data_IF_402063181778
#
_entry.id   IF_402063181778
#
_cell.length_a   1.000
_cell.length_b   1.000
_cell.length_c   1.000
_cell.angle_alpha   90.00
_cell.angle_beta   90.00
_cell.angle_gamma   90.00
#
_symmetry.space_group_name_H-M   'P 1'
#
loop_
_entity.id
_entity.type
_entity.pdbx_description
1 polymer ?
#
# COMPACT_ATOMS: atom_id res chain seq x y z
N UNK A 1 19.09 -10.00 5.02
CA UNK A 1 19.56 -8.32 5.02
C UNK A 1 20.28 -8.52 4.13
N UNK A 2 20.33 -8.42 2.79
CA UNK A 2 21.36 -8.85 2.11
C UNK A 2 21.20 -6.60 1.31
N UNK A 3 20.06 -6.16 1.90
CA UNK A 3 20.25 -4.77 1.90
C UNK A 3 19.87 -4.10 3.45
N UNK A 4 20.96 -2.82 3.27
CA UNK A 4 20.34 -1.78 4.02
C UNK A 4 19.07 -1.08 3.95
N UNK A 5 18.87 -0.10 4.84
CA UNK A 5 17.98 0.49 4.66
C UNK A 5 16.24 -0.08 4.05
N UNK A 6 16.30 -1.19 5.08
CA UNK A 6 15.10 -2.38 4.23
C UNK A 6 13.97 -1.59 5.10
N UNK A 7 13.38 -1.16 4.54
CA UNK A 7 11.78 -0.65 5.41
C UNK A 7 10.29 -1.43 4.93
N UNK A 8 9.64 -1.40 5.81
CA UNK A 8 8.27 -1.89 5.23
C UNK A 8 7.59 -0.75 5.86
N UNK A 9 6.67 -0.14 4.54
CA UNK A 9 5.92 0.72 4.47
C UNK A 9 4.13 0.65 4.49
N UNK A 10 3.76 -0.69 4.37
CA UNK A 10 2.61 -0.94 4.55
C UNK A 10 2.59 -2.20 5.39
N UNK A 11 2.01 -2.54 6.86
CA UNK A 11 1.70 -3.32 7.85
C UNK A 11 0.54 -2.89 8.35
N UNK A 12 -0.05 -4.00 8.93
CA UNK A 12 -1.29 -3.87 9.58
C UNK A 12 -1.16 -4.42 10.88
N UNK A 13 -1.95 -4.08 12.08
CA UNK A 13 -1.71 -4.50 13.64
C UNK A 13 -2.85 -4.93 13.87
N UNK A 14 -3.54 -5.40 14.96
CA UNK A 14 -3.90 -5.77 15.87
C UNK A 14 -5.63 -4.80 16.04
N UNK A 15 -5.23 -3.66 15.47
CA UNK A 15 -5.88 -2.28 15.17
C UNK A 15 -6.63 -2.30 13.63
N UNK A 16 -6.41 -3.18 12.94
CA UNK A 16 -6.93 -3.67 11.66
C UNK A 16 -7.90 -5.13 12.20
N UNK A 17 -9.19 -5.24 11.70
CA UNK A 17 -10.39 -6.05 11.12
C UNK A 17 -9.51 -7.56 11.49
N UNK A 18 -8.52 -7.84 10.24
CA UNK A 18 -8.35 -8.91 9.18
C UNK A 18 -6.81 -9.17 10.01
N UNK A 19 -6.34 -8.36 10.90
CA UNK A 19 -4.57 -8.51 11.35
C UNK A 19 -4.58 -8.89 13.02
N UNK A 20 -3.64 -9.53 13.42
CA UNK A 20 -3.12 -10.41 14.38
C UNK A 20 -2.82 -10.04 15.41
N UNK A 21 -1.66 -9.07 15.33
CA UNK A 21 -0.07 -8.73 16.22
C UNK A 21 -0.60 -7.45 16.47
N UNK A 22 0.14 -6.99 18.11
CA UNK A 22 -0.18 -5.89 18.53
C UNK A 22 1.12 -5.24 17.91
N UNK A 23 1.27 -3.70 17.51
CA UNK A 23 2.85 -2.86 17.04
C UNK A 23 3.75 -3.26 17.34
N UNK A 24 3.48 -3.44 18.95
CA UNK A 24 5.03 -3.56 19.58
C UNK A 24 5.90 -5.20 19.59
N UNK A 25 4.66 -6.18 19.09
CA UNK A 25 5.58 -7.53 18.62
C UNK A 25 5.89 -7.53 17.06
N UNK A 26 5.08 -6.51 16.38
CA UNK A 26 5.35 -5.99 15.33
C UNK A 26 6.97 -5.69 15.24
N UNK A 27 7.16 -4.88 15.60
CA UNK A 27 8.37 -4.16 16.11
C UNK A 27 9.30 -4.96 16.36
N UNK A 28 9.31 -5.77 17.24
CA UNK A 28 10.25 -6.48 18.00
C UNK A 28 10.26 -8.01 16.53
N UNK A 29 9.99 -8.42 16.00
CA UNK A 29 9.94 -9.01 14.81
C UNK A 29 10.51 -8.33 13.81
N UNK A 30 10.12 -7.27 13.47
CA UNK A 30 10.72 -6.38 12.44
C UNK A 30 12.41 -6.37 12.26
N UNK A 31 12.93 -6.04 14.19
CA UNK A 31 13.93 -5.69 14.53
C UNK A 31 14.79 -7.06 14.19
N UNK A 32 13.97 -8.30 14.80
CA UNK A 32 14.53 -9.50 14.73
C UNK A 32 15.28 -10.48 13.10
N UNK A 33 14.18 -9.72 11.92
CA UNK A 33 14.87 -9.54 10.93
C UNK A 33 15.26 -9.07 10.31
N UNK A 34 16.15 -7.92 10.65
CA UNK A 34 16.85 -6.84 10.40
C UNK A 34 16.36 -5.34 9.25
N UNK A 35 15.39 -4.85 9.62
CA UNK A 35 14.45 -3.93 9.07
C UNK A 35 14.70 -2.62 9.71
N UNK A 36 14.93 -1.83 9.34
CA UNK A 36 15.75 -0.19 9.12
C UNK A 36 14.30 0.45 9.58
N UNK A 37 12.86 0.30 9.80
CA UNK A 37 11.73 0.57 9.70
C UNK A 37 10.51 0.05 9.18
N UNK A 38 9.56 0.67 9.68
CA UNK A 38 7.67 0.06 9.88
C UNK A 38 7.35 1.58 10.03
N UNK A 39 6.41 1.16 8.79
CA UNK A 39 4.76 2.24 8.58
C UNK A 39 4.03 0.97 9.20
N UNK A 40 3.29 1.56 10.33
CA UNK A 40 1.72 1.16 10.64
C UNK A 40 1.01 2.09 9.90
N UNK A 41 -0.10 1.13 9.12
CA UNK A 41 -0.99 1.25 7.54
C UNK A 41 -2.40 0.57 7.94
N UNK A 42 -2.75 0.52 9.58
CA UNK A 42 -3.89 -0.22 9.63
C UNK A 42 -5.18 0.37 8.68
N UNK A 43 -5.85 -0.51 8.49
CA UNK A 43 -7.26 0.04 7.76
C UNK A 43 -7.92 1.28 7.73
N UNK A 44 -8.73 1.67 7.15
CA UNK A 44 -9.70 2.62 7.31
C UNK A 44 -10.43 2.94 6.41
N UNK A 45 -11.44 1.84 6.10
CA UNK A 45 -12.44 1.94 4.77
C UNK A 45 -13.53 3.33 5.54
N UNK A 46 -13.53 4.17 4.72
CA UNK A 46 -14.65 5.31 4.65
C UNK A 46 -16.24 4.67 4.80
N UNK A 47 -16.84 3.00 4.05
CA UNK A 47 -18.13 2.91 3.88
C UNK A 47 -18.88 2.65 5.10
N UNK A 48 -17.56 1.76 5.94
CA UNK A 48 -17.58 0.91 7.05
C UNK A 48 -17.60 1.77 8.38
N UNK A 49 -16.92 3.04 8.03
CA UNK A 49 -16.28 3.60 9.13
C UNK A 49 -17.13 3.57 10.56
N UNK A 50 -18.31 4.13 10.49
CA UNK A 50 -19.15 3.86 11.78
C UNK A 50 -19.72 2.61 11.76
N UNK A 51 -19.48 1.46 11.14
CA UNK A 51 -19.50 -0.19 11.59
C UNK A 51 -19.02 -0.73 12.38
N UNK A 52 -17.48 -0.43 11.65
CA UNK A 52 -15.91 -1.16 12.59
C UNK A 52 -15.36 -0.26 13.66
N UNK A 53 -16.07 0.61 13.86
CA UNK A 53 -16.21 1.92 14.99
C UNK A 53 -14.46 2.16 14.67
N UNK A 54 -14.35 3.08 13.90
CA UNK A 54 -12.97 3.20 12.59
C UNK A 54 -11.96 4.35 13.76
N UNK A 55 -13.45 5.03 14.06
CA UNK A 55 -12.61 6.65 14.94
C UNK A 55 -11.63 5.85 16.27
N UNK A 56 -12.42 4.62 16.68
CA UNK A 56 -11.45 3.98 18.06
C UNK A 56 -10.47 3.27 17.73
N UNK A 57 -10.43 2.64 15.94
CA UNK A 57 -9.15 1.91 15.84
C UNK A 57 -8.27 2.67 14.90
N UNK A 58 -8.16 4.35 14.57
CA UNK A 58 -7.35 4.98 14.60
C UNK A 58 -6.45 5.79 15.87
N UNK A 59 -7.15 6.00 16.71
CA UNK A 59 -7.18 6.29 17.76
C UNK A 59 -5.94 5.47 18.37
N UNK A 60 -5.95 3.94 18.50
CA UNK A 60 -5.54 3.24 18.70
C UNK A 60 -4.66 2.75 18.41
N UNK A 61 -4.63 2.54 17.03
CA UNK A 61 -2.91 2.50 16.14
C UNK A 61 -2.13 3.29 16.13
N UNK A 62 -2.32 4.93 16.35
CA UNK A 62 -1.45 6.02 15.99
C UNK A 62 -0.96 6.11 17.65
N UNK A 63 -1.78 5.73 18.89
CA UNK A 63 -1.16 5.52 20.19
C UNK A 63 -0.33 4.24 20.06
N UNK A 64 -0.34 2.99 19.71
CA UNK A 64 0.51 1.89 19.79
C UNK A 64 1.92 2.28 18.85
N UNK A 65 1.35 2.94 17.74
CA UNK A 65 2.68 3.70 16.74
C UNK A 65 3.81 4.59 17.40
N UNK A 66 2.99 5.58 17.90
CA UNK A 66 3.68 6.30 18.52
C UNK A 66 4.67 5.90 19.92
N UNK A 67 3.88 5.33 20.61
CA UNK A 67 4.22 4.54 21.73
C UNK A 67 5.72 3.38 21.77
N UNK A 68 5.35 2.71 20.56
CA UNK A 68 6.64 1.67 19.37
C UNK A 68 7.82 2.93 19.18
N UNK A 69 7.57 3.58 18.37
CA UNK A 69 8.60 4.89 18.18
C UNK A 69 9.17 5.18 19.24
N UNK A 70 8.94 5.58 20.32
CA UNK A 70 9.29 5.71 21.80
C UNK A 70 10.44 4.65 22.23
N UNK A 71 9.75 3.12 22.45
CA UNK A 71 10.27 2.08 23.12
C UNK A 71 11.66 1.71 22.45
N UNK A 72 11.36 1.88 20.58
CA UNK A 72 12.09 1.51 19.74
C UNK A 72 13.04 2.35 19.08
N UNK A 73 13.07 3.65 19.70
CA UNK A 73 14.17 4.66 19.16
C UNK A 73 15.86 4.36 19.13
N UNK A 74 15.85 4.26 17.85
CA UNK A 74 17.39 4.10 17.83
C UNK A 74 17.59 2.87 17.28
N UNK A 75 16.57 2.11 17.45
CA UNK A 75 16.59 0.54 16.87
C UNK A 75 15.88 0.43 15.66
N UNK A 76 14.50 0.71 15.38
CA UNK A 76 13.81 0.81 14.77
C UNK A 76 12.86 2.18 14.43
N UNK A 77 13.00 2.26 13.22
CA UNK A 77 12.26 3.85 12.87
C UNK A 77 10.63 3.67 12.77
N UNK A 78 9.67 3.87 13.58
CA UNK A 78 8.23 3.27 13.62
C UNK A 78 7.71 4.58 13.09
N UNK A 79 6.78 4.73 12.16
CA UNK A 79 5.66 5.55 11.83
C UNK A 79 4.46 5.34 12.26
N UNK A 80 3.89 6.70 11.87
CA UNK A 80 1.81 6.35 12.67
C UNK A 80 1.48 6.71 11.14
N UNK A 81 1.37 5.84 10.16
CA UNK A 81 0.20 6.06 9.02
C UNK A 81 -1.13 5.22 9.13
N UNK A 82 -2.08 5.30 7.82
CA UNK A 82 -3.36 4.95 7.43
C UNK A 82 -3.20 4.66 6.43
N UNK A 83 -4.33 3.14 6.24
CA UNK A 83 -4.38 3.20 4.64
C UNK A 83 -5.79 3.42 4.39
N UNK A 84 -6.27 4.47 3.41
CA UNK A 84 -7.91 4.74 3.61
C UNK A 84 -8.28 4.11 2.40
N UNK A 85 -9.44 3.50 2.08
CA UNK A 85 -10.18 3.25 0.92
C UNK A 85 -11.42 3.85 0.77
N UNK A 86 -11.86 3.70 -0.28
CA UNK A 86 -13.20 4.41 -0.77
C UNK A 86 -13.47 5.93 -0.28
N UNK A 87 -12.07 6.36 -0.08
CA UNK A 87 -12.31 7.90 0.12
C UNK A 87 -13.31 9.16 -0.40
N UNK A 88 -13.99 8.40 -1.76
CA UNK A 88 -14.98 9.53 -2.15
C UNK A 88 -16.21 9.54 -1.56
N UNK A 89 -16.44 8.07 -0.98
CA UNK A 89 -18.10 7.59 -0.19
C UNK A 89 -18.18 9.12 0.51
N UNK A 90 -17.49 9.09 1.54
CA UNK A 90 -17.77 10.85 2.30
C UNK A 90 -16.40 11.18 2.14
N UNK A 91 -16.83 12.45 1.70
CA UNK A 91 -15.64 12.80 1.24
C UNK A 91 -15.15 14.14 2.61
N UNK A 92 -16.09 14.69 2.66
CA UNK A 92 -16.14 15.50 4.60
C UNK A 92 -15.61 14.16 5.47
N UNK A 93 -16.37 13.22 5.78
CA UNK A 93 -15.38 12.15 6.38
C UNK A 93 -13.92 12.16 6.00
N UNK A 94 -13.77 11.68 5.33
CA UNK A 94 -12.15 11.80 4.97
C UNK A 94 -11.14 12.60 5.06
N UNK A 95 -11.80 14.09 4.90
CA UNK A 95 -10.87 15.41 5.50
C UNK A 95 -11.25 15.03 6.37
N UNK A 96 -11.88 14.53 7.54
CA UNK A 96 -12.00 14.75 9.17
C UNK A 96 -10.97 14.07 9.07
N UNK A 97 -10.91 12.60 9.14
CA UNK A 97 -10.40 11.58 9.37
C UNK A 97 -8.63 11.86 9.11
N UNK A 98 -8.67 12.53 7.71
CA UNK A 98 -7.08 13.07 7.92
C UNK A 98 -6.90 14.06 8.81
N UNK A 99 -7.54 14.95 9.15
CA UNK A 99 -7.12 15.58 9.83
C UNK A 99 -7.11 15.50 11.35
N UNK A 100 -7.69 14.35 11.73
CA UNK A 100 -8.11 13.63 13.41
C UNK A 100 -6.48 13.76 13.74
N UNK A 101 -5.49 13.54 13.44
CA UNK A 101 -4.00 12.95 13.79
C UNK A 101 -2.90 13.21 12.49
N UNK A 102 -2.12 13.83 13.37
CA UNK A 102 -0.49 13.60 12.16
C UNK A 102 0.32 12.72 12.23
N UNK A 103 -0.68 11.99 10.95
CA UNK A 103 0.27 10.89 10.42
C UNK A 103 1.15 11.02 9.58
N UNK A 104 2.68 10.29 9.95
CA UNK A 104 3.44 10.71 8.90
C UNK A 104 3.41 9.95 7.63
N UNK A 105 2.51 9.02 7.01
CA UNK A 105 2.21 8.09 5.98
C UNK A 105 0.55 8.16 5.44
N UNK A 106 0.17 8.39 4.44
CA UNK A 106 -1.19 8.08 3.81
C UNK A 106 -1.34 7.36 2.63
N UNK A 107 -1.15 5.82 3.10
CA UNK A 107 -1.93 5.12 1.71
C UNK A 107 -3.16 5.37 1.12
N UNK A 108 -3.65 5.38 0.08
CA UNK A 108 -4.50 5.58 -0.74
C UNK A 108 -5.03 4.28 -1.59
N UNK A 109 -6.11 3.70 -1.45
CA UNK A 109 -6.55 2.46 -1.67
C UNK A 109 -7.65 2.25 -2.56
N UNK A 110 -8.02 1.12 -3.63
CA UNK A 110 -9.48 0.96 -3.55
C UNK A 110 -9.80 -0.88 -3.59
N UNK A 111 -10.67 -1.03 -2.14
CA UNK A 111 -11.15 -2.44 -1.98
C UNK A 111 -12.38 -2.86 -2.04
N UNK A 112 -13.37 -1.61 -2.58
CA UNK A 112 -14.37 -2.06 -2.84
C UNK A 112 -14.88 -1.91 -4.50
N UNK A 113 -15.63 -2.96 -4.91
CA UNK A 113 -16.76 -2.77 -6.27
C UNK A 113 -17.54 -1.70 -6.01
N UNK A 114 -18.08 -1.12 -7.18
CA UNK A 114 -19.37 -0.02 -7.22
C UNK A 114 -20.12 0.22 -6.54
N UNK A 115 -20.90 -1.29 -5.96
CA UNK A 115 -21.71 -1.21 -5.23
C UNK A 115 -21.51 -1.71 -3.83
N UNK A 116 -20.03 -1.38 -3.36
CA UNK A 116 -20.05 -1.38 -2.02
C UNK A 116 -19.14 -2.60 -1.78
N UNK A 117 -18.99 -3.75 -2.21
CA UNK A 117 -19.03 -5.23 -1.92
C UNK A 117 -17.72 -4.98 -1.96
N UNK A 118 -16.96 -5.53 -1.07
CA UNK A 118 -15.45 -5.54 -0.60
C UNK A 118 -15.32 -6.79 -1.49
N UNK A 119 -13.85 -6.60 -2.47
CA UNK A 119 -13.68 -7.64 -3.32
C UNK A 119 -12.64 -9.04 -2.93
N UNK A 120 -12.56 -8.68 -1.76
CA UNK A 120 -11.56 -10.00 -1.28
C UNK A 120 -12.84 -11.09 -0.60
N UNK A 121 -14.04 -10.23 -0.57
CA UNK A 121 -15.15 -11.71 -0.77
C UNK A 121 -16.01 -12.25 -1.93
N UNK A 122 -15.75 -11.74 -2.85
CA UNK A 122 -16.19 -11.67 -4.16
C UNK A 122 -15.43 -12.88 -5.00
N UNK A 123 -16.77 -13.38 -5.21
CA UNK A 123 -16.30 -14.59 -6.21
C UNK A 123 -16.34 -14.91 -7.41
N UNK A 124 -14.71 -14.17 -8.21
CA UNK A 124 -14.71 -13.56 -9.47
C UNK A 124 -14.61 -14.98 -10.75
N UNK A 125 -14.75 -16.34 -9.82
CA UNK A 125 -14.85 -17.64 -11.00
C UNK A 125 -16.64 -17.59 -11.36
N UNK A 126 -17.50 -16.77 -10.51
CA UNK A 126 -19.06 -16.89 -11.02
C UNK A 126 -19.11 -15.41 -12.08
N UNK A 127 -18.47 -14.85 -12.23
CA UNK A 127 -18.30 -13.54 -13.37
C UNK A 127 -18.29 -13.64 -14.56
N UNK A 128 -18.63 -13.19 -15.86
CA UNK A 128 -18.28 -12.89 -16.90
C UNK A 128 -16.89 -12.47 -17.57
N UNK A 129 -16.72 -12.20 -18.22
CA UNK A 129 -15.48 -11.67 -18.69
C UNK A 129 -16.10 -9.98 -18.97
N UNK A 130 -17.20 -10.04 -19.04
CA UNK A 130 -17.75 -8.24 -19.32
C UNK A 130 -18.17 -7.62 -17.59
N UNK A 131 -18.73 -8.91 -16.78
CA UNK A 131 -18.60 -7.97 -15.06
C UNK A 131 -17.25 -7.87 -14.84
N UNK A 132 -16.21 -8.07 -15.13
CA UNK A 132 -14.62 -8.29 -14.78
C UNK A 132 -14.38 -7.40 -15.69
N UNK A 133 -14.55 -7.34 -16.45
CA UNK A 133 -13.83 -5.64 -17.60
C UNK A 133 -14.72 -4.29 -16.65
N UNK A 134 -16.24 -4.58 -16.56
CA UNK A 134 -16.54 -3.74 -15.90
C UNK A 134 -16.08 -3.18 -14.78
N UNK A 135 -15.83 -3.69 -13.92
CA UNK A 135 -15.38 -3.35 -12.57
C UNK A 135 -13.58 -3.41 -12.60
N UNK A 136 -13.22 -3.54 -13.54
CA UNK A 136 -11.50 -3.11 -13.86
C UNK A 136 -11.69 -1.72 -14.24
N UNK A 137 -12.60 -1.40 -15.13
CA UNK A 137 -12.57 0.02 -15.40
C UNK A 137 -13.18 0.72 -14.31
N UNK A 138 -14.17 0.50 -13.95
CA UNK A 138 -14.59 1.22 -12.63
C UNK A 138 -13.14 1.18 -11.93
N UNK A 139 -12.58 0.25 -10.96
CA UNK A 139 -11.57 0.22 -10.39
C UNK A 139 -10.01 1.07 -10.77
N UNK A 140 -9.71 1.60 -12.16
CA UNK A 140 -8.79 2.00 -13.07
C UNK A 140 -9.25 3.92 -12.96
N UNK A 141 -10.89 3.63 -12.56
CA UNK A 141 -11.46 5.52 -12.76
C UNK A 141 -10.94 5.81 -11.80
N UNK A 142 -11.55 4.96 -10.71
CA UNK A 142 -11.21 5.21 -9.32
C UNK A 142 -9.85 5.89 -8.63
N UNK A 143 -9.01 4.92 -9.33
CA UNK A 143 -7.78 5.18 -8.90
C UNK A 143 -7.16 6.45 -9.57
N UNK A 144 -7.98 6.74 -10.83
CA UNK A 144 -7.32 7.93 -11.66
C UNK A 144 -8.04 9.40 -10.92
N UNK A 145 -8.92 9.19 -10.22
CA UNK A 145 -9.74 10.08 -9.66
C UNK A 145 -9.00 10.14 -8.05
N UNK A 146 -8.72 9.28 -7.55
CA UNK A 146 -7.53 9.49 -6.38
C UNK A 146 -6.34 10.32 -6.66
N UNK A 147 -5.91 9.93 -7.54
CA UNK A 147 -4.62 10.78 -8.49
C UNK A 147 -4.92 11.95 -8.62
N UNK A 148 -6.09 12.68 -8.86
CA UNK A 148 -6.39 14.04 -9.15
C UNK A 148 -6.70 14.65 -7.39
N UNK A 149 -7.22 14.06 -6.59
CA UNK A 149 -7.54 14.50 -5.30
C UNK A 149 -6.32 15.07 -4.31
N UNK A 150 -5.08 14.41 -4.97
CA UNK A 150 -4.15 14.52 -4.06
C UNK A 150 -3.48 14.62 -2.60
N UNK A 151 -4.77 14.58 -1.50
CA UNK A 151 -4.49 14.55 -0.06
C UNK A 151 -3.61 13.50 0.79
N UNK A 152 -3.45 12.51 -0.67
CA UNK A 152 -2.76 11.29 0.39
C UNK A 152 -0.85 10.86 -0.43
N UNK A 153 -0.15 10.43 0.19
CA UNK A 153 0.89 10.32 -0.25
C UNK A 153 1.76 9.29 -1.18
N UNK A 154 1.22 8.05 -1.05
CA UNK A 154 1.39 7.09 -1.93
C UNK A 154 0.40 6.33 -2.53
N UNK A 155 -0.14 6.04 -3.57
CA UNK A 155 -1.38 4.77 -4.43
C UNK A 155 -0.88 3.74 -4.13
N UNK A 156 -1.09 2.81 -2.99
CA UNK A 156 -1.15 1.89 -2.63
C UNK A 156 -1.49 0.61 -4.07
N UNK A 157 -1.09 -0.47 -3.75
CA UNK A 157 -0.81 -1.40 -4.61
C UNK A 157 -2.20 -1.54 -5.92
N UNK A 158 -1.86 -0.99 -6.54
CA UNK A 158 -2.16 -0.42 -8.10
C UNK A 158 -3.24 -1.17 -8.88
N UNK A 159 -2.69 -2.72 -9.26
CA UNK A 159 -3.51 -3.55 -9.07
C UNK A 159 -4.21 -4.66 -8.74
N UNK A 160 -4.23 -4.09 -7.35
CA UNK A 160 -5.10 -5.36 -6.31
C UNK A 160 -6.05 -6.35 -6.75
N UNK A 161 -7.05 -5.57 -7.86
CA UNK A 161 -8.09 -6.46 -8.02
C UNK A 161 -7.43 -7.99 -8.62
N UNK A 162 -6.12 -8.43 -9.58
CA UNK A 162 -5.34 -8.82 -10.14
C UNK A 162 -5.29 -9.98 -8.90
N UNK A 163 -4.40 -9.78 -7.66
CA UNK A 163 -4.71 -10.55 -6.59
C UNK A 163 -5.69 -11.98 -6.54
N UNK A 164 -6.92 -11.39 -6.80
CA UNK A 164 -8.18 -12.70 -6.81
C UNK A 164 -8.44 -13.15 -8.08
N UNK A 165 -8.17 -12.60 -8.88
CA UNK A 165 -8.53 -12.48 -10.85
C UNK A 165 -8.17 -13.35 -10.87
N UNK A 166 -7.04 -13.13 -11.13
CA UNK A 166 -5.83 -13.98 -11.60
C UNK A 166 -4.69 -14.68 -10.93
N UNK A 167 -4.54 -14.18 -9.56
CA UNK A 167 -4.20 -15.08 -8.79
C UNK A 167 -5.10 -16.47 -7.97
N UNK A 168 -5.95 -15.48 -7.56
CA UNK A 168 -6.68 -17.09 -6.74
C UNK A 168 -7.76 -17.66 -7.92
N UNK A 169 -8.26 -16.76 -8.67
CA UNK A 169 -9.41 -17.59 -9.46
C UNK A 169 -8.33 -17.82 -11.08
N UNK A 170 -7.02 -17.79 -11.42
CA UNK A 170 -6.49 -18.03 -12.22
C UNK A 170 -7.07 -17.43 -13.99
N UNK A 171 -7.89 -16.18 -13.47
CA UNK A 171 -8.56 -15.51 -14.97
C UNK A 171 -7.45 -14.79 -15.54
N UNK A 172 -7.12 -14.66 -16.74
CA UNK A 172 -5.57 -14.10 -17.58
C UNK A 172 -6.82 -12.40 -17.76
N UNK A 173 -5.94 -11.60 -17.26
CA UNK A 173 -6.60 -10.29 -17.48
C UNK A 173 -5.30 -9.56 -18.15
N UNK A 174 -5.54 -8.88 -18.95
CA UNK A 174 -4.53 -7.95 -20.07
C UNK A 174 -4.46 -6.87 -20.09
N UNK A 175 -4.09 -6.23 -19.03
CA UNK A 175 -3.68 -4.86 -18.97
C UNK A 175 -3.83 -4.03 -19.79
N UNK A 176 -2.92 -4.25 -21.03
CA UNK A 176 -3.05 -3.52 -22.20
C UNK A 176 -4.42 -2.66 -22.63
N UNK A 177 -5.31 -3.33 -22.35
CA UNK A 177 -7.29 -2.66 -21.90
C UNK A 177 -7.33 -1.57 -21.42
N UNK A 178 -6.43 -0.82 -20.58
CA UNK A 178 -6.42 -0.06 -19.41
C UNK A 178 -5.21 0.78 -18.92
N UNK A 179 -4.33 -0.11 -20.81
CA UNK A 179 -2.78 1.17 -20.88
C UNK A 179 -3.11 2.77 -20.38
N UNK A 180 -3.86 3.24 -21.56
CA UNK A 180 -4.01 4.73 -21.40
C UNK A 180 -4.71 4.98 -19.96
N UNK A 181 -5.37 4.50 -19.28
CA UNK A 181 -5.88 5.53 -18.32
C UNK A 181 -5.47 5.03 -16.64
N UNK A 182 -3.93 4.07 -16.83
CA UNK A 182 -3.17 3.63 -16.15
C UNK A 182 -1.81 4.82 -16.20
N UNK A 183 -1.34 5.09 -17.66
CA UNK A 183 -0.56 6.11 -17.70
C UNK A 183 -1.10 7.65 -17.87
N UNK A 184 -2.40 7.68 -17.83
CA UNK A 184 -2.84 9.02 -16.98
C UNK A 184 -2.62 9.56 -15.53
N UNK A 185 -3.21 8.52 -15.11
CA UNK A 185 -3.09 7.87 -13.60
C UNK A 185 -1.29 8.35 -13.02
N UNK A 186 -0.66 7.31 -13.57
CA UNK A 186 0.37 7.44 -13.44
C UNK A 186 1.14 8.69 -13.70
N UNK A 187 1.08 9.58 -15.02
CA UNK A 187 1.11 11.04 -15.10
C UNK A 187 1.08 12.16 -13.91
N UNK A 188 -0.27 11.75 -13.96
CA UNK A 188 -0.79 12.23 -12.55
C UNK A 188 -0.44 12.40 -11.32
N UNK A 189 -0.05 11.47 -10.58
CA UNK A 189 0.60 11.21 -9.68
C UNK A 189 2.09 11.55 -9.47
N UNK A 190 2.76 11.47 -10.76
CA UNK A 190 4.17 11.58 -10.73
C UNK A 190 4.06 13.36 -10.79
N UNK A 191 3.14 13.88 -11.44
CA UNK A 191 3.12 15.54 -11.50
C UNK A 191 2.80 16.20 -10.20
N UNK A 192 1.89 15.42 -9.79
CA UNK A 192 1.71 16.02 -8.66
C UNK A 192 2.72 15.70 -6.74
N UNK A 193 4.02 14.87 -7.30
CA UNK A 193 4.89 14.77 -6.45
C UNK A 193 4.18 13.80 -5.30
N UNK A 194 3.26 12.71 -6.20
CA UNK A 194 2.96 11.91 -4.78
C UNK A 194 4.07 10.44 -5.47
N UNK A 195 3.98 9.47 -4.72
CA UNK A 195 4.35 8.37 -4.89
C UNK A 195 3.89 6.80 -5.36
N UNK A 196 4.28 5.57 -5.88
CA UNK A 196 3.52 4.93 -5.80
C UNK A 196 3.86 3.36 -4.86
N UNK A 197 3.62 2.59 -4.70
CA UNK A 197 3.62 1.64 -4.20
C UNK A 197 4.06 -0.03 -4.59
N UNK A 198 5.35 -0.40 -4.39
CA UNK A 198 5.93 -1.98 -4.53
C UNK A 198 4.90 -2.54 -3.15
N UNK A 199 3.82 -3.04 -4.06
CA UNK A 199 3.42 -4.19 -3.35
C UNK A 199 3.47 -5.39 -3.52
N UNK A 200 4.32 -6.69 -2.08
CA UNK A 200 4.71 -7.82 -2.20
C UNK A 200 4.03 -8.49 -1.95
N UNK A 201 3.02 -8.45 -1.59
CA UNK A 201 1.96 -9.42 -0.93
C UNK A 201 1.44 -10.34 -2.38
N UNK A 202 1.47 -10.24 -3.02
CA UNK A 202 1.13 -10.73 -4.73
C UNK A 202 1.78 -11.94 -5.22
N UNK A 203 2.88 -12.07 -4.34
CA UNK A 203 4.22 -12.88 -4.38
C UNK A 203 3.70 -14.59 -4.06
N UNK A 204 2.81 -14.30 -3.07
CA UNK A 204 2.21 -15.51 -2.31
C UNK A 204 0.87 -16.24 -3.04
N UNK A 205 0.03 -14.87 -3.96
CA UNK A 205 -1.37 -15.22 -4.05
C UNK A 205 -1.20 -16.16 -5.65
N UNK A 206 -0.20 -16.43 -6.19
CA UNK A 206 0.10 -17.68 -7.57
C UNK A 206 0.53 -15.93 -8.49
N UNK A 207 1.16 -15.13 -8.13
CA UNK A 207 1.31 -13.83 -9.22
C UNK A 207 2.71 -14.13 -8.73
N UNK A 208 3.92 -14.09 -10.01
CA UNK A 208 5.07 -14.04 -10.05
C UNK A 208 6.23 -12.61 -10.46
N UNK A 209 5.00 -11.83 -9.64
CA UNK A 209 5.69 -9.83 -10.00
C UNK A 209 4.60 -9.13 -9.13
N UNK A 210 4.97 -8.41 -8.88
CA UNK A 210 4.63 -7.53 -7.39
C UNK A 210 3.31 -6.91 -7.88
N UNK A 211 2.55 -6.44 -7.22
CA UNK A 211 1.12 -5.11 -7.26
C UNK A 211 1.27 -3.94 -6.81
N UNK A 212 1.39 -3.09 -8.22
CA UNK A 212 1.27 -3.18 -9.66
C UNK A 212 2.74 -4.24 -10.12
N UNK A 213 2.51 -4.94 -11.26
CA UNK A 213 3.59 -5.72 -11.83
C UNK A 213 4.85 -4.19 -12.25
N UNK A 214 6.25 -4.80 -12.39
CA UNK A 214 7.39 -3.99 -11.82
C UNK A 214 7.26 -3.35 -13.25
N UNK A 215 6.72 -3.39 -14.48
CA UNK A 215 6.68 -2.94 -15.61
C UNK A 215 6.06 -1.39 -15.05
N UNK A 216 4.80 -1.09 -14.50
CA UNK A 216 4.37 0.17 -14.23
C UNK A 216 4.85 0.46 -13.22
N UNK A 217 5.55 -0.20 -12.51
CA UNK A 217 7.18 1.25 -12.00
C UNK A 217 7.69 1.28 -12.64
N UNK A 218 8.36 0.86 -13.31
CA UNK A 218 9.44 1.26 -14.56
C UNK A 218 8.55 2.46 -15.54
N UNK A 219 7.55 2.46 -15.97
CA UNK A 219 6.39 3.44 -16.66
C UNK A 219 6.54 4.84 -15.83
N UNK A 220 6.31 4.58 -14.31
CA UNK A 220 6.07 5.37 -13.17
C UNK A 220 7.45 7.02 -13.55
N UNK A 221 8.04 6.09 -13.47
CA UNK A 221 9.82 6.27 -13.61
C UNK A 221 9.93 7.55 -14.59
N UNK A 222 9.60 6.95 -15.83
CA UNK A 222 10.05 7.29 -17.48
C UNK A 222 9.07 8.55 -17.66
N UNK A 223 8.24 8.85 -16.82
CA UNK A 223 7.14 9.77 -16.79
C UNK A 223 7.52 10.69 -15.35
N UNK A 224 8.84 10.64 -14.67
CA UNK A 224 9.40 11.33 -14.09
C UNK A 224 9.09 11.35 -12.62
N UNK A 225 8.26 9.96 -12.51
CA UNK A 225 7.66 9.66 -10.64
C UNK A 225 9.29 9.71 -10.07
N UNK A 226 9.16 10.09 -8.67
CA UNK A 226 10.55 10.20 -8.39
C UNK A 226 10.07 8.86 -6.98
N UNK A 227 9.39 8.69 -6.25
CA UNK A 227 8.77 8.71 -5.12
C UNK A 227 8.11 6.83 -4.65
N UNK A 228 8.99 6.13 -4.63
CA UNK A 228 8.37 4.28 -4.49
C UNK A 228 8.47 4.22 -3.09
N UNK A 229 7.44 3.64 -2.59
CA UNK A 229 7.41 2.79 -1.47
C UNK A 229 7.59 0.96 -1.59
N UNK A 230 8.39 0.87 -0.54
CA UNK A 230 7.65 -0.72 -0.57
C UNK A 230 7.15 -1.41 0.55
N UNK A 231 5.88 -2.53 0.63
CA UNK A 231 5.00 -2.50 1.41
C UNK A 231 4.80 -4.29 1.31
N UNK A 232 4.89 -4.63 2.52
CA UNK A 232 4.02 -6.33 2.77
C UNK A 232 3.10 -6.48 2.52
N UNK A 233 2.26 -5.62 3.06
CA UNK A 233 0.83 -5.50 3.53
C UNK A 233 0.26 -7.13 4.35
N UNK A 234 1.51 -6.97 5.92
CA UNK A 234 1.40 -7.71 6.45
C UNK A 234 0.58 -7.46 7.19
N UNK A 235 -0.65 -8.57 7.46
CA UNK A 235 -1.43 -9.03 8.82
C UNK A 235 -1.22 -9.78 9.84
N UNK A 236 0.55 -10.33 9.77
CA UNK A 236 0.85 -10.84 10.75
C UNK A 236 2.18 -10.95 10.68
N UNK A 237 2.99 -10.83 11.86
CA UNK A 237 4.21 -10.70 12.18
C UNK A 237 5.05 -11.55 11.58
N UNK A 238 4.93 -12.80 10.84
CA UNK A 238 5.83 -13.83 10.50
C UNK A 238 5.87 -13.18 8.66
N UNK A 239 4.80 -12.28 8.31
CA UNK A 239 4.89 -11.27 7.08
C UNK A 239 5.86 -10.53 6.87
N UNK A 240 5.37 -9.61 7.83
CA UNK A 240 6.43 -8.55 7.99
C UNK A 240 7.82 -8.79 7.05
N UNK A 241 7.85 -7.57 6.17
CA UNK A 241 9.56 -7.54 5.02
C UNK A 241 9.12 -8.64 4.16
N UNK A 242 8.34 -9.55 4.20
CA UNK A 242 8.32 -10.31 2.62
C UNK A 242 8.26 -9.79 1.73
N UNK A 243 9.43 -10.39 1.00
CA UNK A 243 9.06 -9.75 -0.29
C UNK A 243 10.13 -8.45 -0.60
N UNK A 244 10.39 -8.01 0.10
CA UNK A 244 10.86 -6.32 0.34
C UNK A 244 12.54 -6.84 -0.33
N UNK A 245 13.51 -7.78 0.31
CA UNK A 245 14.51 -7.80 -0.73
C UNK A 245 14.32 -8.20 -2.06
N UNK A 246 13.41 -8.44 -2.65
CA UNK A 246 13.30 -8.79 -3.85
C UNK A 246 13.03 -7.98 -4.64
N UNK A 247 11.71 -6.86 -4.16
CA UNK A 247 11.57 -5.98 -4.92
C UNK A 247 12.99 -4.98 -4.52
N UNK A 248 13.85 -4.48 -4.01
CA UNK A 248 15.25 -4.22 -3.51
C UNK A 248 15.90 -4.73 -5.15
N UNK A 249 16.20 -5.75 -4.72
CA UNK A 249 17.02 -6.35 -6.37
C UNK A 249 16.34 -6.35 -7.49
N UNK A 250 15.12 -6.02 -7.28
CA UNK A 250 14.70 -5.90 -9.07
C UNK A 250 14.65 -4.22 -9.33
N UNK A 251 14.36 -3.39 -8.30
CA UNK A 251 14.58 -2.06 -8.28
C UNK A 251 16.31 -1.72 -8.96
N UNK A 252 17.12 -2.51 -8.29
CA UNK A 252 18.47 -2.10 -8.62
C UNK A 252 19.13 -2.77 -9.66
N UNK A 253 18.32 -3.70 -10.27
CA UNK A 253 18.65 -4.42 -11.70
C UNK A 253 17.80 -3.80 -12.98
N UNK A 254 17.10 -2.67 -12.34
CA UNK A 254 16.33 -1.75 -12.92
C UNK A 254 16.79 -0.32 -12.86
N UNK A 255 18.00 -0.28 -12.58
CA UNK A 255 18.80 1.17 -12.22
C UNK A 255 17.99 2.16 -11.53
N UNK A 256 17.39 2.05 -10.25
CA UNK A 256 16.51 2.53 -9.59
C UNK A 256 17.59 2.46 -8.31
N UNK A 257 17.94 3.87 -7.29
CA UNK A 257 19.13 3.90 -6.57
C UNK A 257 18.70 3.68 -5.36
N UNK A 258 17.49 4.77 -4.62
CA UNK A 258 16.70 4.80 -3.72
C UNK A 258 15.56 4.48 -3.22
N UNK A 259 14.73 4.06 -2.68
CA UNK A 259 13.63 4.05 -1.52
C UNK A 259 13.09 5.09 -0.89
N UNK A 260 11.70 4.88 -0.89
CA UNK A 260 11.47 6.16 -0.01
C UNK A 260 10.45 5.36 1.12
N UNK A 261 10.99 6.33 2.26
CA UNK A 261 10.35 6.37 3.37
C UNK A 261 9.91 7.33 4.10
N UNK A 262 8.30 7.38 4.27
CA UNK A 262 7.74 8.64 4.91
C UNK A 262 7.70 9.08 5.86
N UNK A 263 7.82 10.42 7.10
CA UNK A 263 7.52 11.10 7.69
C UNK A 263 6.96 12.03 7.87
N UNK A 264 5.95 12.73 8.78
CA UNK A 264 5.05 13.74 8.80
C UNK A 264 4.74 14.22 7.56
N UNK A 265 4.28 13.27 6.44
CA UNK A 265 3.53 13.79 5.10
C UNK A 265 5.19 13.58 4.51
N UNK A 266 6.30 14.17 4.44
CA UNK A 266 7.37 14.25 3.72
C UNK A 266 7.91 12.95 3.25
N UNK A 267 8.72 12.75 1.88
CA UNK A 267 9.54 11.82 1.22
C UNK A 267 10.74 11.69 1.86
N UNK A 268 11.09 10.35 2.48
CA UNK A 268 12.90 10.44 2.73
C UNK A 268 13.51 9.27 1.51
N UNK A 269 14.50 9.87 0.75
CA UNK A 269 14.74 8.86 -0.15
C UNK A 269 16.18 8.61 0.72
N UNK A 270 16.21 7.05 0.73
CA UNK A 270 17.29 6.08 1.47
C UNK A 270 18.22 5.53 -0.22
N UNK A 271 19.43 5.60 0.00
CA UNK A 271 19.78 4.58 -0.84
C UNK A 271 19.73 3.21 -0.53
N UNK A 272 19.96 2.60 -1.90
CA UNK A 272 19.45 0.79 -1.81
C UNK A 272 20.82 0.23 -2.33
N UNK A 273 21.67 0.06 -0.85
CA UNK A 273 23.18 -0.64 -0.47
C UNK A 273 22.89 -1.71 -0.24
N UNK A 274 23.76 -2.29 -0.96
CA UNK A 274 23.94 -4.03 -0.56
C UNK A 274 24.56 -4.21 0.67
N UNK A 275 24.36 -5.08 1.81
CA UNK A 275 25.52 -4.92 3.21
C UNK A 275 27.10 -5.55 2.60
N UNK A 276 27.11 -6.83 1.25
CA UNK A 276 28.53 -7.26 0.94
C UNK A 276 28.25 -9.04 1.35
#
# INVERSE_FOLDING_TARGET
MMYRNVFDSHVHSDNSFDAHHSVMFLCETAIEKGLAGLCITDHCEMREYVQEEYTRCIDQSVFDAEKAACVFNGRLSVMAGIELSDIFYDEALTESVLASHHFDFVLASQHNASNGEDIYYTHFQEWSSDEIHQYLTFYFEYLARIAKWNQYDVLAHLTYPLRYITGNCSIPIDLKKYADIIEDTLKTVAQNGKGIEINTSSLDDGIKDFCPPFSIIRRFRELGGEYITIGSDAHAAENIGRGIEKAMETMVSNGFTHVTFYKQRHPLLFAIESIG
#
